data_IF_029804533685
#
_entry.id   IF_029804533685
#
_cell.length_a   1.000
_cell.length_b   1.000
_cell.length_c   1.000
_cell.angle_alpha   90.00
_cell.angle_beta   90.00
_cell.angle_gamma   90.00
#
_symmetry.space_group_name_H-M   'P 1'
#
loop_
_entity.id
_entity.type
_entity.pdbx_description
1 polymer ?
#
# COMPACT_ATOMS: atom_id res chain seq x y z
N UNK A 1 -17.34 9.15 -3.43
CA UNK A 1 -17.16 7.18 -3.35
C UNK A 1 -16.53 7.16 -4.91
N UNK A 2 -16.88 5.58 -5.01
CA UNK A 2 -16.27 4.96 -5.96
C UNK A 2 -17.84 5.25 -7.35
N UNK A 3 -17.63 4.88 -8.04
CA UNK A 3 -18.79 4.91 -9.35
C UNK A 3 -19.48 3.39 -9.69
N UNK A 4 -18.40 2.52 -9.38
CA UNK A 4 -18.93 1.11 -9.17
C UNK A 4 -19.00 0.14 -7.92
N UNK A 5 -18.82 -1.42 -8.01
CA UNK A 5 -18.85 -1.74 -7.11
C UNK A 5 -17.61 -2.28 -6.75
N UNK A 6 -17.40 -2.32 -4.89
CA UNK A 6 -15.97 -2.28 -4.49
C UNK A 6 -15.94 -3.95 -4.54
N UNK A 7 -14.69 -4.59 -4.59
CA UNK A 7 -14.54 -5.78 -4.85
C UNK A 7 -13.68 -6.25 -3.48
N UNK A 8 -12.68 -5.13 -2.95
CA UNK A 8 -12.57 -5.58 -2.20
C UNK A 8 -11.20 -4.31 -0.86
N UNK A 9 -11.55 -4.10 0.19
CA UNK A 9 -10.97 -3.20 1.05
C UNK A 9 -10.15 -3.88 2.28
N UNK A 10 -9.23 -2.84 2.38
CA UNK A 10 -8.28 -3.13 4.08
C UNK A 10 -8.17 -1.86 4.63
N UNK A 11 -7.56 -2.40 6.19
CA UNK A 11 -7.62 -0.77 7.12
C UNK A 11 -6.08 -1.37 7.44
N UNK A 12 -5.20 -0.43 8.25
CA UNK A 12 -4.52 -0.78 8.26
C UNK A 12 -4.36 -0.61 9.95
N UNK A 13 -2.96 -1.08 10.49
CA UNK A 13 -3.31 -1.45 11.96
C UNK A 13 -4.01 -0.54 13.35
N UNK A 14 -3.40 0.48 13.08
CA UNK A 14 -4.48 1.69 13.64
C UNK A 14 -5.84 2.02 13.32
N UNK A 15 -6.00 1.20 11.78
CA UNK A 15 -7.97 1.95 11.41
C UNK A 15 -8.23 3.28 11.41
N UNK A 16 -6.81 4.15 10.89
CA UNK A 16 -6.96 5.38 10.84
C UNK A 16 -6.84 5.23 9.17
N UNK A 17 -6.71 4.12 8.59
CA UNK A 17 -6.71 4.35 7.47
C UNK A 17 -7.60 2.89 6.57
N UNK A 18 -8.07 3.62 5.52
CA UNK A 18 -9.05 2.26 4.67
C UNK A 18 -8.11 2.33 3.27
N UNK A 19 -7.95 1.17 2.87
CA UNK A 19 -7.92 1.32 1.27
C UNK A 19 -8.96 0.05 0.38
N UNK A 20 -9.56 0.55 -0.60
CA UNK A 20 -10.96 -0.39 -1.80
C UNK A 20 -10.30 -0.09 -2.84
N UNK A 21 -10.37 -0.90 -3.47
CA UNK A 21 -10.47 -1.62 -4.52
C UNK A 21 -11.76 -1.81 -5.47
N UNK A 22 -11.99 -1.17 -6.17
CA UNK A 22 -13.36 -0.90 -7.03
C UNK A 22 -13.62 -1.32 -9.08
N UNK A 23 -14.38 -2.31 -9.19
CA UNK A 23 -14.61 -2.51 -10.68
C UNK A 23 -14.81 -1.35 -11.40
N UNK A 24 -14.70 0.09 -11.13
CA UNK A 24 -14.40 1.69 -12.00
C UNK A 24 -12.91 1.64 -12.32
N UNK A 25 -12.11 0.83 -11.67
CA UNK A 25 -10.78 0.50 -12.44
C UNK A 25 -9.39 1.53 -11.54
N UNK A 26 -10.40 2.27 -10.27
CA UNK A 26 -9.60 2.92 -9.56
C UNK A 26 -9.84 2.10 -8.08
N UNK A 27 -8.56 2.59 -7.34
CA UNK A 27 -8.90 2.39 -5.70
C UNK A 27 -8.24 4.02 -5.50
N UNK A 28 -8.76 3.78 -3.58
CA UNK A 28 -8.94 5.12 -2.91
C UNK A 28 -8.62 4.57 -1.79
N UNK A 29 -7.79 5.75 -1.03
CA UNK A 29 -7.25 5.28 0.33
C UNK A 29 -8.14 6.64 0.64
N UNK A 30 -8.95 6.02 2.26
CA UNK A 30 -9.68 6.96 3.23
C UNK A 30 -8.84 7.44 4.58
N UNK A 31 -8.72 8.34 4.71
CA UNK A 31 -8.80 8.50 6.27
C UNK A 31 -10.22 8.48 7.07
N UNK A 32 -10.11 7.15 7.74
CA UNK A 32 -10.86 6.82 8.97
C UNK A 32 -10.56 6.94 10.66
N UNK A 33 -9.75 8.27 10.60
CA UNK A 33 -9.90 8.79 11.59
C UNK A 33 -10.52 9.93 11.98
N UNK A 34 -11.75 9.59 11.99
CA UNK A 34 -12.93 10.79 11.63
C UNK A 34 -13.30 11.04 12.86
N UNK A 35 -14.05 12.19 13.36
CA UNK A 35 -14.34 13.10 14.55
C UNK A 35 -16.07 12.74 14.53
N UNK A 36 -16.76 11.62 14.22
CA UNK A 36 -18.24 11.34 13.94
C UNK A 36 -19.01 12.37 14.60
N UNK A 37 -18.11 12.10 15.86
CA UNK A 37 -19.14 13.10 17.42
C UNK A 37 -19.26 14.95 16.93
N UNK A 38 -18.21 15.28 15.79
CA UNK A 38 -17.97 16.63 15.30
C UNK A 38 -18.69 16.80 13.89
N UNK A 39 -19.18 16.01 13.07
CA UNK A 39 -19.84 15.89 12.39
C UNK A 39 -18.77 16.00 11.60
N UNK A 40 -17.45 15.23 11.43
CA UNK A 40 -16.92 15.44 10.09
C UNK A 40 -17.00 14.23 9.45
N UNK A 41 -16.64 14.00 7.86
CA UNK A 41 -17.04 12.91 6.81
C UNK A 41 -15.95 12.23 6.89
N UNK A 42 -15.60 11.53 6.40
CA UNK A 42 -14.75 10.38 5.85
C UNK A 42 -13.91 10.60 4.32
N UNK A 43 -12.53 11.20 4.56
CA UNK A 43 -12.06 11.89 3.63
C UNK A 43 -11.36 11.08 2.64
N UNK A 44 -11.41 11.39 1.62
CA UNK A 44 -10.05 10.47 0.04
C UNK A 44 -8.93 11.11 0.36
N UNK A 45 -8.24 10.62 0.58
CA UNK A 45 -6.76 11.17 1.02
C UNK A 45 -5.82 10.94 -0.39
N UNK A 46 -5.67 9.74 -1.21
CA UNK A 46 -5.45 9.52 -2.15
C UNK A 46 -6.19 8.54 -2.91
N UNK A 47 -6.05 8.74 -4.53
CA UNK A 47 -6.37 7.58 -5.30
C UNK A 47 -5.97 7.44 -6.33
N UNK A 48 -5.70 6.19 -7.19
CA UNK A 48 -4.98 6.12 -8.54
C UNK A 48 -5.61 4.78 -9.19
N UNK A 49 -5.13 5.01 -10.75
CA UNK A 49 -6.24 3.92 -11.29
C UNK A 49 -5.18 2.62 -11.26
N UNK A 50 -5.70 1.53 -11.55
CA UNK A 50 -5.44 -0.30 -11.96
C UNK A 50 -6.56 -0.53 -12.62
N UNK A 51 -6.33 -0.65 -14.20
CA UNK A 51 -7.23 -0.96 -15.12
C UNK A 51 -7.45 -2.42 -15.14
N UNK A 52 -6.81 -3.02 -15.16
CA UNK A 52 -6.91 -4.45 -14.81
C UNK A 52 -8.51 -4.49 -13.76
N UNK A 53 -8.99 -4.18 -12.84
CA UNK A 53 -10.11 -4.22 -11.72
C UNK A 53 -11.26 -4.00 -12.51
N UNK A 54 -11.27 -3.29 -13.94
CA UNK A 54 -12.61 -3.14 -14.89
C UNK A 54 -12.78 -4.59 -14.92
N UNK A 55 -12.21 -5.67 -15.09
CA UNK A 55 -11.88 -7.07 -16.06
C UNK A 55 -11.85 -7.98 -14.89
N UNK A 56 -11.28 -7.38 -13.81
CA UNK A 56 -11.26 -8.30 -13.02
C UNK A 56 -12.39 -9.13 -12.29
N UNK A 57 -12.04 -10.62 -12.09
CA UNK A 57 -13.40 -11.15 -11.37
C UNK A 57 -13.39 -10.90 -9.89
N UNK A 58 -14.50 -10.20 -9.08
CA UNK A 58 -14.58 -9.95 -7.63
C UNK A 58 -13.62 -10.89 -7.16
N UNK A 59 -13.66 -12.32 -7.01
CA UNK A 59 -12.80 -13.16 -6.40
C UNK A 59 -11.37 -13.22 -6.37
N UNK A 60 -11.11 -12.51 -7.38
CA UNK A 60 -9.43 -12.79 -7.73
C UNK A 60 -8.97 -11.32 -7.27
N UNK A 61 -9.95 -10.36 -6.43
CA UNK A 61 -9.12 -8.95 -6.27
C UNK A 61 -9.13 -9.28 -4.81
N UNK A 62 -7.80 -8.81 -4.16
CA UNK A 62 -7.65 -9.17 -3.08
C UNK A 62 -6.82 -7.75 -2.43
N UNK A 63 -6.51 -7.18 -1.54
CA UNK A 63 -6.03 -5.87 -0.95
C UNK A 63 -5.35 -6.29 0.24
N UNK A 64 -4.17 -5.79 0.33
CA UNK A 64 -3.71 -6.07 1.62
C UNK A 64 -3.02 -4.48 1.98
N UNK A 65 -3.20 -3.89 3.33
CA UNK A 65 -2.49 -2.31 3.76
C UNK A 65 -1.78 -2.70 4.57
N UNK A 66 -0.47 -2.12 4.48
CA UNK A 66 0.32 -2.24 5.47
C UNK A 66 0.13 -1.78 7.06
N UNK A 67 0.75 -2.67 7.75
CA UNK A 67 0.38 -2.06 9.48
C UNK A 67 0.61 -0.67 9.68
N UNK A 68 1.69 0.00 8.90
CA UNK A 68 1.98 1.47 8.80
C UNK A 68 1.02 2.49 7.98
N UNK A 69 -0.28 1.89 7.21
CA UNK A 69 -0.66 2.31 6.51
C UNK A 69 0.07 3.08 5.46
N UNK A 70 0.97 3.47 5.02
CA UNK A 70 2.18 4.10 4.42
C UNK A 70 2.11 3.26 2.90
N UNK A 71 1.77 1.91 2.63
CA UNK A 71 1.70 1.51 1.61
C UNK A 71 0.67 0.23 1.70
N UNK A 72 0.20 -0.08 0.31
CA UNK A 72 -0.42 -1.69 0.37
C UNK A 72 -0.50 -2.21 -0.82
N UNK A 73 -0.83 -3.03 -1.00
CA UNK A 73 -1.00 -4.53 -2.39
C UNK A 73 -2.09 -4.60 -2.90
N UNK A 74 -2.81 -4.39 -4.24
CA UNK A 74 -3.94 -5.33 -4.64
C UNK A 74 -3.45 -6.30 -5.90
N UNK A 75 -4.13 -7.05 -5.47
CA UNK A 75 -3.82 -8.56 -6.66
C UNK A 75 -5.07 -8.11 -7.62
N UNK A 76 -5.14 -8.77 -8.50
CA UNK A 76 -6.54 -8.83 -9.54
C UNK A 76 -5.69 -10.05 -10.58
N UNK A 77 -6.60 -10.71 -10.65
CA UNK A 77 -6.53 -12.43 -11.08
C UNK A 77 -5.16 -13.11 -11.00
N UNK A 78 -3.97 -12.63 -11.77
CA UNK A 78 -2.55 -13.75 -11.26
C UNK A 78 -1.96 -11.99 -11.16
N UNK A 79 -1.98 -11.17 -10.92
CA UNK A 79 -0.84 -9.95 -10.94
C UNK A 79 -1.25 -9.15 -9.57
N UNK A 80 0.30 -8.90 -9.07
CA UNK A 80 -0.12 -7.83 -8.30
C UNK A 80 0.98 -6.21 -8.37
N UNK A 81 -0.09 -5.62 -7.89
CA UNK A 81 1.16 -4.39 -7.99
C UNK A 81 0.99 -3.76 -6.36
N UNK A 82 2.04 -3.27 -6.44
CA UNK A 82 2.38 -2.24 -5.05
C UNK A 82 2.14 -0.41 -5.44
N UNK A 83 1.88 -0.01 -4.12
CA UNK A 83 1.48 1.76 -3.91
C UNK A 83 1.65 1.93 -2.45
N UNK A 84 2.54 3.16 -3.08
CA UNK A 84 2.50 4.03 -1.35
C UNK A 84 1.41 5.16 -1.41
N UNK A 85 0.77 5.02 -0.28
CA UNK A 85 -0.02 6.04 0.09
C UNK A 85 0.17 7.50 0.00
N UNK A 86 1.78 8.08 0.56
CA UNK A 86 2.14 9.10 0.79
C UNK A 86 2.63 9.76 -0.90
N UNK A 87 2.62 8.81 -1.62
CA UNK A 87 2.69 9.22 -3.36
C UNK A 87 2.69 8.61 -3.83
N UNK A 88 1.14 8.51 -4.60
CA UNK A 88 0.01 8.05 -5.30
C UNK A 88 0.62 8.06 -6.35
N UNK A 89 1.61 8.70 -7.39
CA UNK A 89 1.89 8.91 -8.50
C UNK A 89 3.34 8.18 -8.58
N UNK A 90 4.15 7.58 -7.58
CA UNK A 90 4.71 6.66 -7.97
C UNK A 90 4.42 5.42 -7.49
N UNK A 91 5.06 5.11 -9.54
CA UNK A 91 4.62 3.76 -10.43
C UNK A 91 5.63 2.55 -9.59
N UNK A 92 4.86 1.59 -9.24
CA UNK A 92 6.06 0.41 -8.95
C UNK A 92 5.75 -0.81 -10.09
N UNK A 93 6.65 -1.54 -10.44
CA UNK A 93 6.78 -2.57 -11.42
C UNK A 93 5.47 -3.52 -11.20
N UNK A 94 4.52 -3.52 -11.80
CA UNK A 94 3.38 -5.01 -11.38
C UNK A 94 4.15 -6.31 -11.51
N UNK A 95 3.81 -7.16 -11.03
CA UNK A 95 4.42 -8.24 -10.70
C UNK A 95 3.32 -9.19 -11.69
N UNK A 96 3.80 -9.84 -12.39
CA UNK A 96 2.58 -10.26 -13.39
C UNK A 96 2.75 -11.74 -13.18
N UNK A 97 1.94 -12.12 -13.54
CA UNK A 97 1.78 -14.09 -13.58
C UNK A 97 2.35 -14.57 -12.77
N UNK A 98 2.06 -14.23 -11.52
CA UNK A 98 2.50 -14.70 -9.85
C UNK A 98 2.20 -16.13 -9.06
N UNK A 99 1.24 -16.66 -9.55
CA UNK A 99 0.49 -17.93 -9.92
C UNK A 99 -0.16 -18.54 -11.08
N UNK A 100 -0.16 -19.51 -11.16
CA UNK A 100 -1.01 -20.13 -12.63
C UNK A 100 -2.37 -19.93 -12.43
N UNK A 101 -2.94 -19.63 -11.32
CA UNK A 101 -4.42 -19.73 -11.03
C UNK A 101 -4.73 -18.24 -10.17
N UNK A 102 -5.46 -18.16 -10.39
CA UNK A 102 -5.88 -16.40 -9.88
C UNK A 102 -5.74 -16.58 -8.30
N UNK A 103 -5.30 -15.18 -8.02
CA UNK A 103 -4.88 -15.06 -6.80
C UNK A 103 -6.15 -15.21 -5.85
N UNK A 104 -6.21 -16.23 -4.49
CA UNK A 104 -7.15 -16.51 -3.52
C UNK A 104 -6.78 -15.54 -2.50
N UNK A 105 -5.71 -15.21 -1.80
CA UNK A 105 -5.09 -14.83 -0.49
C UNK A 105 -3.74 -14.01 -0.93
N UNK A 106 -3.83 -12.68 -0.49
CA UNK A 106 -3.17 -11.68 -0.18
C UNK A 106 -2.91 -11.30 1.18
N UNK A 107 -1.82 -10.99 1.74
CA UNK A 107 -1.40 -11.00 2.96
C UNK A 107 -0.51 -9.91 3.57
N UNK A 108 0.05 -9.12 4.19
CA UNK A 108 1.39 -8.46 4.45
C UNK A 108 1.66 -9.02 5.56
N UNK A 109 3.03 -8.75 5.69
CA UNK A 109 3.78 -9.27 7.37
C UNK A 109 3.26 -8.26 8.49
N UNK A 110 3.24 -8.36 9.84
CA UNK A 110 2.91 -7.68 10.44
C UNK A 110 4.32 -6.33 10.75
N UNK A 111 5.18 -6.66 9.80
CA UNK A 111 6.65 -5.64 9.62
C UNK A 111 6.36 -4.67 9.13
N UNK A 112 5.41 -4.70 7.63
CA UNK A 112 5.31 -4.29 6.51
C UNK A 112 6.36 -5.15 5.01
N UNK A 113 7.31 -5.11 6.26
CA UNK A 113 7.78 -5.41 5.02
C UNK A 113 8.20 -6.73 3.72
N UNK A 114 6.54 -7.31 3.62
CA UNK A 114 6.49 -8.86 3.13
C UNK A 114 5.48 -9.14 2.59
N UNK A 115 5.19 -9.24 1.75
CA UNK A 115 3.73 -9.86 1.16
C UNK A 115 4.23 -11.30 1.01
N UNK A 116 2.73 -11.67 0.82
CA UNK A 116 2.42 -13.00 0.99
C UNK A 116 1.39 -13.30 -0.61
N UNK A 117 1.26 -14.33 -1.14
CA UNK A 117 0.18 -14.83 -2.14
C UNK A 117 -0.06 -15.77 -2.40
N UNK A 118 -1.13 -16.44 -2.59
CA UNK A 118 -1.54 -17.75 -2.76
C UNK A 118 -2.69 -17.95 -4.01
N UNK A 119 -2.21 -18.49 -4.65
CA UNK A 119 -3.66 -19.27 -5.70
C UNK A 119 -3.30 -20.25 -6.24
N UNK A 120 -2.40 -21.00 -6.25
CA UNK A 120 -2.10 -22.15 -6.85
C UNK A 120 -1.54 -23.05 -6.06
N UNK A 121 -0.78 -24.01 -6.18
CA UNK A 121 -0.16 -25.26 -4.95
C UNK A 121 1.09 -24.03 -4.00
N UNK A 122 1.76 -23.42 -4.41
CA UNK A 122 2.51 -22.46 -3.75
C UNK A 122 2.47 -21.40 -3.23
N UNK A 123 2.71 -20.51 -2.10
CA UNK A 123 3.07 -20.07 -1.25
C UNK A 123 4.53 -19.33 -1.90
N UNK A 124 3.83 -17.48 -2.42
CA UNK A 124 4.95 -17.18 -3.12
C UNK A 124 5.24 -15.77 -2.18
N UNK A 125 6.30 -15.18 -1.78
CA UNK A 125 7.28 -14.60 -0.74
C UNK A 125 7.26 -13.48 -1.31
N UNK A 126 7.55 -11.82 -1.29
CA UNK A 126 7.83 -10.53 -1.95
C UNK A 126 7.90 -10.05 -1.01
N UNK A 127 9.12 -8.90 -1.12
CA UNK A 127 9.49 -7.87 -0.66
C UNK A 127 8.71 -6.62 -0.83
N UNK A 128 7.88 -5.93 0.47
CA UNK A 128 6.92 -4.85 0.51
C UNK A 128 8.08 -3.81 -0.23
N UNK A 129 8.66 -3.36 -1.09
CA UNK A 129 9.35 -2.10 -2.18
C UNK A 129 8.36 -0.76 -1.74
N UNK A 130 7.08 -1.03 -1.63
CA UNK A 130 6.54 0.18 -1.45
C UNK A 130 6.40 0.57 0.09
N UNK A 131 6.71 -0.07 0.82
CA UNK A 131 6.73 0.28 1.97
C UNK A 131 8.28 0.76 2.38
N UNK A 132 9.29 0.32 2.27
CA UNK A 132 10.40 0.99 2.12
C UNK A 132 10.22 2.04 1.86
N UNK A 133 10.32 2.29 0.30
CA UNK A 133 9.85 3.49 -0.31
C UNK A 133 9.09 4.85 0.42
N UNK A 134 8.07 4.08 0.75
CA UNK A 134 7.17 5.38 1.77
C UNK A 134 8.05 5.65 3.38
N UNK A 135 8.94 4.38 3.73
CA UNK A 135 9.60 4.81 4.86
C UNK A 135 10.59 6.18 4.46
N UNK A 136 11.39 5.99 3.26
CA UNK A 136 12.29 6.57 3.17
C UNK A 136 11.48 8.49 2.63
N UNK A 137 10.56 8.45 1.91
CA UNK A 137 9.85 9.44 1.89
C UNK A 137 9.30 10.30 3.10
N UNK A 138 8.64 9.60 4.27
CA UNK A 138 8.19 9.54 5.31
C UNK A 138 9.67 10.29 6.08
N UNK A 139 10.67 9.60 6.39
CA UNK A 139 11.70 10.26 6.44
C UNK A 139 12.20 11.81 6.61
N UNK A 140 12.40 11.84 5.61
CA UNK A 140 12.55 12.93 4.16
C UNK A 140 11.63 13.77 4.52
N UNK A 141 10.44 13.85 4.90
CA UNK A 141 9.37 14.99 5.24
C UNK A 141 9.52 15.36 7.05
N UNK A 142 9.33 14.08 7.59
CA UNK A 142 9.80 14.31 9.10
C UNK A 142 10.80 14.87 9.46
N UNK A 143 11.99 14.95 8.70
CA UNK A 143 13.24 15.84 9.10
C UNK A 143 13.21 17.20 8.41
N UNK A 144 12.39 17.46 7.47
CA UNK A 144 12.27 18.59 6.98
C UNK A 144 11.35 19.89 7.92
N UNK A 145 10.50 18.69 8.87
CA UNK A 145 9.17 19.21 9.18
C UNK A 145 10.00 19.50 10.73
N UNK A 146 10.93 18.97 11.11
CA UNK A 146 11.49 19.00 12.50
C UNK A 146 11.96 20.14 12.86
N UNK A 147 12.49 20.82 13.74
CA UNK A 147 13.20 21.89 14.10
C UNK A 147 13.48 21.48 15.22
N UNK A 148 13.98 20.82 16.09
CA UNK A 148 15.14 20.63 17.09
C UNK A 148 16.09 19.87 16.51
N UNK A 149 17.28 20.25 16.96
CA UNK A 149 18.31 19.72 16.33
C UNK A 149 19.05 17.77 16.65
N UNK A 150 18.48 17.75 18.34
CA UNK A 150 18.66 15.97 18.69
C UNK A 150 18.02 15.32 18.12
N UNK A 151 16.63 15.55 18.01
CA UNK A 151 15.47 15.31 17.35
C UNK A 151 15.52 14.74 15.50
N UNK A 152 16.22 15.51 14.84
CA UNK A 152 16.28 15.83 13.67
C UNK A 152 17.62 14.69 12.92
N UNK A 153 18.73 15.33 13.98
CA UNK A 153 19.80 14.00 14.15
C UNK A 153 19.73 12.94 14.06
N UNK A 154 19.19 12.10 15.28
CA UNK A 154 18.24 10.87 15.51
C UNK A 154 17.54 10.36 14.12
N UNK A 155 16.94 11.25 13.57
CA UNK A 155 15.94 10.83 11.81
C UNK A 155 16.88 11.07 10.98
N UNK A 156 17.76 11.84 10.59
CA UNK A 156 18.95 11.50 9.88
C UNK A 156 19.55 10.17 9.42
N UNK A 157 19.96 9.59 10.75
CA UNK A 157 20.41 8.14 11.18
C UNK A 157 19.67 7.11 10.69
N UNK A 158 18.43 7.28 10.86
CA UNK A 158 16.74 6.44 10.53
C UNK A 158 17.15 6.54 9.08
N UNK A 159 16.93 7.82 8.29
CA UNK A 159 17.09 7.93 7.02
C UNK A 159 18.41 7.20 6.32
N UNK A 160 19.22 7.46 6.67
CA UNK A 160 20.25 6.66 6.30
C UNK A 160 19.83 4.76 6.22
N UNK A 161 19.49 4.34 7.71
CA UNK A 161 19.33 3.12 7.62
C UNK A 161 18.03 2.43 6.65
N UNK A 162 17.36 3.53 6.28
CA UNK A 162 16.10 3.30 5.86
C UNK A 162 16.44 3.01 4.07
N UNK A 163 17.63 4.39 3.74
CA UNK A 163 17.82 4.31 1.97
C UNK A 163 18.76 3.36 1.82
N UNK A 164 19.72 2.69 3.14
CA UNK A 164 20.08 1.09 2.65
C UNK A 164 19.38 -0.12 2.66
N UNK A 165 18.59 -0.13 3.63
CA UNK A 165 17.47 -0.81 3.07
C UNK A 165 16.54 -1.00 1.76
N UNK A 166 16.77 0.55 1.42
CA UNK A 166 15.82 0.23 0.27
C UNK A 166 16.26 0.36 -1.22
N UNK A 167 18.10 0.57 -0.75
CA UNK A 167 19.24 0.47 -2.26
C UNK A 167 19.22 -0.86 -3.11
N UNK A 168 18.59 -2.11 -2.38
CA UNK A 168 18.38 -3.44 -3.53
C UNK A 168 17.34 -3.46 -4.96
N UNK A 169 16.48 -1.95 -4.35
CA UNK A 169 15.17 -2.08 -5.14
C UNK A 169 14.95 -0.79 -5.89
N UNK A 170 15.85 0.04 -5.89
CA UNK A 170 15.96 1.64 -6.26
C UNK A 170 16.08 0.93 -7.91
N UNK A 171 16.36 0.02 -8.57
CA UNK A 171 16.19 -0.11 -9.73
C UNK A 171 15.14 -1.15 -10.48
N UNK A 172 14.25 -1.87 -9.58
CA UNK A 172 13.00 -2.39 -9.71
C UNK A 172 11.96 -1.87 -9.93
#
# INVERSE_FOLDING_TARGET
GHNSGIYSFAFDQSSTRCVTASKDGTWKVYNTDVRYSQGEETKIIASGEFEVLKNARPESVKVAMSPSGNSFAISASRHICLYSTLQPEKEFKMILDVHDKPINGLRMSPCGKMIASCGDRYIRIFHNVAEFYSNVVLLEKTIQETREDSRRRRLEEQLLEARREFSPFAFS
#
